data_IF_324300309877
#
_entry.id   IF_324300309877
#
_cell.length_a   1.000
_cell.length_b   1.000
_cell.length_c   1.000
_cell.angle_alpha   90.00
_cell.angle_beta   90.00
_cell.angle_gamma   90.00
#
_symmetry.space_group_name_H-M   'P 1'
#
loop_
_entity.id
_entity.type
_entity.pdbx_description
1 polymer ?
#
# COMPACT_ATOMS: atom_id res chain seq x y z
N UNK A 1 27.56 -12.78 -2.07
CA UNK A 1 26.81 -13.35 -3.09
C UNK A 1 25.86 -12.34 -3.14
N UNK A 2 26.18 -11.18 -3.83
CA UNK A 2 25.23 -10.34 -4.26
C UNK A 2 23.48 -10.49 -4.94
N UNK A 3 22.52 -10.60 -4.78
CA UNK A 3 21.44 -10.87 -5.57
C UNK A 3 21.48 -9.57 -6.33
N UNK A 4 21.48 -9.41 -7.81
CA UNK A 4 21.09 -8.54 -8.60
C UNK A 4 19.28 -7.69 -8.10
N UNK A 5 19.14 -7.06 -8.09
CA UNK A 5 17.86 -6.41 -8.45
C UNK A 5 17.71 -6.55 -9.71
N UNK A 6 16.67 -7.44 -9.92
CA UNK A 6 16.57 -7.28 -11.51
C UNK A 6 15.09 -8.16 -11.50
N UNK A 7 14.25 -7.95 -10.77
CA UNK A 7 13.02 -8.99 -10.42
C UNK A 7 12.58 -7.69 -11.01
N UNK A 8 11.69 -7.90 -12.85
CA UNK A 8 10.79 -7.69 -13.08
C UNK A 8 9.77 -7.44 -12.42
N UNK A 9 9.04 -6.33 -11.81
CA UNK A 9 8.06 -5.87 -10.47
C UNK A 9 7.02 -6.39 -12.04
N UNK A 10 6.70 -7.52 -11.77
CA UNK A 10 5.22 -8.24 -12.52
C UNK A 10 4.17 -7.09 -11.70
N UNK A 11 3.43 -6.29 -11.90
CA UNK A 11 2.52 -5.60 -11.67
C UNK A 11 1.11 -6.20 -11.56
N UNK A 12 1.09 -7.29 -11.17
CA UNK A 12 -0.34 -7.90 -11.00
C UNK A 12 -1.46 -6.68 -10.15
N UNK A 13 -2.02 -5.77 -11.16
CA UNK A 13 -3.19 -4.58 -10.55
C UNK A 13 -4.15 -5.63 -9.69
N UNK A 14 -4.76 -6.11 -8.54
CA UNK A 14 -6.21 -6.05 -8.25
C UNK A 14 -6.77 -4.82 -8.92
N UNK A 15 -6.95 -4.45 -9.96
CA UNK A 15 -8.29 -3.21 -9.62
C UNK A 15 -9.46 -3.96 -8.55
N UNK A 16 -9.10 -2.65 -7.21
CA UNK A 16 -10.10 -3.08 -6.40
C UNK A 16 -11.62 -2.82 -6.98
N UNK A 17 -12.03 -4.01 -7.57
CA UNK A 17 -13.22 -4.42 -7.94
C UNK A 17 -13.79 -4.59 -6.61
N UNK A 18 -13.35 -4.99 -5.63
CA UNK A 18 -13.98 -5.02 -4.30
C UNK A 18 -14.90 -3.77 -3.52
N UNK A 19 -16.14 -4.03 -3.55
CA UNK A 19 -16.76 -3.00 -2.61
C UNK A 19 -16.23 -3.18 -1.51
N UNK A 20 -14.77 -3.47 -0.79
CA UNK A 20 -14.47 -3.58 0.35
C UNK A 20 -13.57 -2.47 0.99
N UNK A 21 -13.07 -1.99 1.55
CA UNK A 21 -12.35 -0.55 2.64
C UNK A 21 -11.35 -1.25 3.48
N UNK A 22 -10.34 -0.91 4.03
CA UNK A 22 -9.58 -0.85 4.61
C UNK A 22 -9.99 -0.55 5.76
N UNK A 23 -10.33 -0.74 7.00
CA UNK A 23 -11.23 0.09 8.64
C UNK A 23 -10.33 0.21 9.29
N UNK A 24 -9.09 -0.61 9.73
CA UNK A 24 -8.20 -0.98 10.55
C UNK A 24 -6.83 -1.05 10.27
N UNK A 25 -5.55 -0.62 10.39
CA UNK A 25 -4.48 -1.32 10.53
C UNK A 25 -3.61 -1.03 11.76
N UNK A 26 -3.34 -2.21 12.06
CA UNK A 26 -2.32 -2.37 13.38
C UNK A 26 -0.33 -2.79 12.47
N UNK A 27 0.16 -2.03 13.04
CA UNK A 27 1.42 -2.05 12.91
C UNK A 27 1.97 -1.98 14.27
N UNK A 28 2.99 -3.08 14.36
CA UNK A 28 3.50 -3.34 15.85
C UNK A 28 2.81 -2.74 17.43
N UNK A 29 1.89 -3.63 17.05
CA UNK A 29 0.44 -3.33 18.31
C UNK A 29 0.13 -2.27 18.33
N UNK A 30 0.19 -1.01 17.27
CA UNK A 30 -0.28 0.29 17.67
C UNK A 30 -1.45 -0.20 16.66
N UNK A 31 -2.57 0.30 16.85
CA UNK A 31 -3.84 0.10 15.50
C UNK A 31 -4.50 1.68 15.24
N UNK A 32 -4.86 1.67 13.89
CA UNK A 32 -5.14 2.71 13.78
C UNK A 32 -6.08 2.28 12.50
N UNK A 33 -7.16 3.77 12.40
CA UNK A 33 -8.10 3.50 11.53
C UNK A 33 -7.98 4.69 10.12
N UNK A 34 -7.30 4.32 9.28
CA UNK A 34 -7.00 4.76 8.19
C UNK A 34 -8.78 5.55 7.84
N UNK A 35 -8.74 6.67 7.08
CA UNK A 35 -10.43 7.16 7.03
C UNK A 35 -11.37 6.40 6.55
N UNK A 36 -12.40 6.84 6.40
CA UNK A 36 -13.46 5.48 4.99
C UNK A 36 -13.00 6.16 4.07
N UNK A 37 -13.16 5.29 2.62
CA UNK A 37 -13.30 6.06 1.43
C UNK A 37 -14.01 5.16 0.26
N UNK A 38 -14.28 5.13 -0.50
CA UNK A 38 -14.91 4.69 -1.80
C UNK A 38 -14.64 3.33 -1.98
N UNK A 39 -15.72 2.67 -1.83
CA UNK A 39 -15.72 1.40 -2.32
C UNK A 39 -16.24 1.22 -3.32
N UNK A 40 -15.83 1.72 -4.19
CA UNK A 40 -16.01 2.11 -6.02
C UNK A 40 -14.45 1.48 -6.54
N UNK A 41 -14.77 0.64 -7.73
CA UNK A 41 -13.14 0.33 -8.24
C UNK A 41 -12.94 1.93 -9.38
N UNK A 42 -11.34 1.82 -9.20
CA UNK A 42 -11.15 3.03 -9.91
C UNK A 42 -10.23 2.18 -11.15
N UNK A 43 -11.18 2.14 -12.62
CA UNK A 43 -10.55 1.42 -13.44
C UNK A 43 -9.79 2.31 -14.71
N UNK A 44 -9.55 3.57 -14.52
CA UNK A 44 -8.62 4.55 -15.30
C UNK A 44 -7.43 4.46 -14.45
N UNK A 45 -6.60 3.77 -15.60
CA UNK A 45 -5.07 3.89 -15.05
C UNK A 45 -3.96 5.28 -15.32
N UNK A 46 -4.66 5.97 -15.95
CA UNK A 46 -3.88 7.06 -16.14
C UNK A 46 -4.82 8.36 -15.05
N UNK A 47 -5.48 7.76 -14.39
CA UNK A 47 -6.70 8.77 -13.17
C UNK A 47 -5.37 8.94 -11.92
N UNK A 48 -5.09 10.05 -11.48
CA UNK A 48 -4.50 10.38 -10.39
C UNK A 48 -5.28 9.92 -8.68
N UNK A 49 -6.63 9.05 -9.09
CA UNK A 49 -7.69 8.36 -8.11
C UNK A 49 -6.56 6.94 -7.99
N UNK A 50 -6.16 6.38 -9.12
CA UNK A 50 -4.78 5.41 -8.77
C UNK A 50 -4.07 5.26 -7.51
N UNK A 51 -3.78 6.78 -7.46
CA UNK A 51 -2.97 6.41 -6.04
C UNK A 51 -3.07 6.38 -4.97
N UNK A 52 -4.55 7.05 -4.49
CA UNK A 52 -5.39 7.06 -2.93
C UNK A 52 -6.74 6.75 -3.63
N UNK A 53 -7.30 6.87 -4.27
CA UNK A 53 -9.07 6.47 -4.36
C UNK A 53 -9.53 8.06 -4.62
N UNK A 54 -10.82 8.44 -4.88
CA UNK A 54 -11.58 9.19 -5.48
C UNK A 54 -12.01 10.41 -3.76
N UNK A 55 -12.15 9.50 -2.97
CA UNK A 55 -12.46 9.79 -1.98
C UNK A 55 -11.94 9.79 -0.27
N UNK A 56 -11.08 10.67 0.22
CA UNK A 56 -10.61 10.38 1.22
C UNK A 56 -10.01 11.69 1.93
N UNK A 57 -11.01 12.43 3.27
CA UNK A 57 -10.54 12.71 4.06
C UNK A 57 -10.68 12.07 5.61
N UNK A 58 -10.04 12.49 6.04
CA UNK A 58 -8.83 12.83 6.37
C UNK A 58 -7.79 12.65 5.83
N UNK A 59 -6.47 13.05 5.40
CA UNK A 59 -5.61 13.07 4.90
C UNK A 59 -4.92 11.77 6.03
N UNK A 60 -3.69 11.44 5.91
CA UNK A 60 -2.92 10.06 6.79
C UNK A 60 -2.73 11.35 7.82
N UNK A 61 -3.09 11.40 8.98
CA UNK A 61 -2.98 12.47 9.99
C UNK A 61 -2.64 11.58 11.03
N UNK A 62 -2.38 10.65 11.52
CA UNK A 62 -2.33 9.29 12.17
C UNK A 62 -0.96 8.34 11.69
N UNK A 63 0.35 9.08 12.45
CA UNK A 63 1.23 7.88 11.74
C UNK A 63 1.28 7.05 13.01
N UNK A 64 0.92 5.37 12.73
CA UNK A 64 1.28 4.55 13.59
C UNK A 64 2.72 4.24 13.84
N UNK A 65 2.95 3.66 14.87
CA UNK A 65 4.99 3.33 15.06
C UNK A 65 4.88 1.95 14.45
N UNK A 66 6.37 1.82 13.66
CA UNK A 66 6.46 0.29 13.49
C UNK A 66 8.31 0.29 13.34
N UNK A 67 8.20 -0.66 13.95
CA UNK A 67 9.73 -1.69 13.83
C UNK A 67 9.99 -2.24 12.27
N UNK A 68 11.54 -1.62 11.60
CA UNK A 68 11.63 -2.30 10.12
C UNK A 68 11.77 -3.95 10.43
N UNK A 69 11.18 -4.49 9.51
CA UNK A 69 11.12 -5.98 9.79
C UNK A 69 9.95 -6.26 10.70
N UNK A 70 9.39 -5.50 10.68
CA UNK A 70 7.70 -6.12 11.55
C UNK A 70 6.26 -6.04 10.41
N UNK A 71 6.15 -6.89 10.90
CA UNK A 71 4.70 -6.75 10.26
C UNK A 71 3.19 -5.72 10.63
N UNK A 72 2.73 -5.79 9.43
CA UNK A 72 1.50 -4.67 9.35
C UNK A 72 0.47 -5.65 8.94
N UNK A 73 -0.74 -5.67 9.92
CA UNK A 73 -1.77 -5.94 9.27
C UNK A 73 -2.76 -5.43 9.47
N UNK A 74 -3.70 -5.46 7.56
CA UNK A 74 -4.54 -4.76 7.11
C UNK A 74 -6.03 -5.42 7.60
N UNK A 75 -7.23 -4.83 8.30
CA UNK A 75 -8.04 -5.25 8.33
C UNK A 75 -8.95 -4.51 6.91
N UNK A 76 -9.54 -5.90 6.22
CA UNK A 76 -10.33 -5.54 5.59
C UNK A 76 -12.16 -5.77 5.63
N UNK A 77 -12.95 -4.75 5.58
CA UNK A 77 -14.40 -4.96 5.39
C UNK A 77 -14.76 -6.18 4.42
N UNK A 78 -15.67 -6.56 4.43
CA UNK A 78 -16.03 -8.34 3.82
C UNK A 78 -15.23 -8.23 2.12
N UNK A 79 -14.57 -9.50 2.40
CA UNK A 79 -14.22 -9.35 0.99
C UNK A 79 -14.89 -10.67 0.34
N UNK A 80 -15.42 -10.17 -0.88
CA UNK A 80 -16.41 -10.82 -1.54
C UNK A 80 -15.48 -12.18 -2.53
N UNK A 81 -15.72 -13.69 -2.05
CA UNK A 81 -15.17 -14.63 -3.03
C UNK A 81 -14.69 -14.69 -4.07
N UNK A 82 -16.25 -13.73 -5.03
CA UNK A 82 -15.61 -13.38 -6.56
C UNK A 82 -14.65 -12.65 -6.94
N UNK A 83 -13.72 -11.78 -6.00
CA UNK A 83 -13.06 -10.78 -6.08
C UNK A 83 -11.70 -11.72 -5.74
N UNK A 84 -11.49 -11.87 -6.97
CA UNK A 84 -10.10 -12.98 -7.40
C UNK A 84 -9.26 -11.63 -7.97
N UNK A 85 -8.25 -11.48 -6.76
CA UNK A 85 -6.79 -10.66 -7.40
C UNK A 85 -5.61 -10.68 -6.70
N UNK A 86 -4.62 -10.15 -6.83
CA UNK A 86 -3.48 -9.87 -6.56
C UNK A 86 -3.52 -9.00 -5.61
N UNK A 87 -3.31 -9.32 -3.72
CA UNK A 87 -3.06 -7.90 -3.02
C UNK A 87 -1.67 -7.36 -2.82
N UNK A 88 -1.55 -6.04 -2.94
CA UNK A 88 -0.51 -5.17 -2.87
C UNK A 88 -0.03 -4.24 -2.01
N UNK A 89 0.81 -4.32 -1.33
CA UNK A 89 1.25 -3.00 -0.42
C UNK A 89 2.70 -2.59 -1.12
N UNK A 90 2.33 -0.97 -1.03
CA UNK A 90 3.71 -0.07 -1.38
C UNK A 90 3.52 0.88 -0.54
N UNK A 91 5.59 1.51 -0.41
CA UNK A 91 5.55 2.33 0.63
C UNK A 91 6.49 3.33 -0.36
N UNK A 92 6.54 4.51 0.01
CA UNK A 92 6.94 5.73 -0.09
C UNK A 92 7.72 6.62 1.00
N UNK A 93 8.59 7.16 1.17
CA UNK A 93 9.42 8.08 2.34
C UNK A 93 8.50 9.19 2.12
N UNK A 94 8.10 10.05 3.16
CA UNK A 94 7.86 11.20 3.27
C UNK A 94 8.14 12.16 4.24
N UNK A 95 8.36 13.31 3.62
CA UNK A 95 8.85 14.57 4.56
C UNK A 95 8.27 15.89 4.26
N UNK A 96 7.45 15.87 5.80
CA UNK A 96 6.76 16.84 4.93
C UNK A 96 5.55 17.39 5.95
N UNK A 97 4.31 18.23 5.63
CA UNK A 97 3.18 18.19 6.90
C UNK A 97 1.98 17.14 6.46
N UNK A 98 1.80 16.17 6.91
CA UNK A 98 1.10 15.12 7.21
C UNK A 98 -0.34 15.79 6.75
N UNK A 99 -0.95 16.88 6.69
CA UNK A 99 -2.28 17.43 6.63
C UNK A 99 -2.60 17.92 5.13
N UNK A 100 -1.40 17.92 4.52
CA UNK A 100 -1.12 18.80 3.02
C UNK A 100 -0.19 17.37 2.49
N UNK A 101 -0.50 16.20 1.99
CA UNK A 101 0.06 14.99 1.64
C UNK A 101 -0.35 15.06 0.00
N UNK A 102 1.27 15.56 -0.66
CA UNK A 102 0.45 15.30 -2.27
C UNK A 102 1.16 14.23 -2.64
N UNK A 103 0.18 13.45 -3.19
CA UNK A 103 0.44 12.20 -3.59
C UNK A 103 1.33 11.56 -4.94
N UNK A 104 1.63 12.49 -4.85
CA UNK A 104 3.20 12.34 -6.26
C UNK A 104 4.05 11.75 -5.70
N UNK A 105 4.10 10.85 -4.66
CA UNK A 105 5.31 10.41 -4.36
C UNK A 105 5.42 8.91 -5.03
N UNK A 106 7.08 8.65 -4.76
CA UNK A 106 7.39 7.45 -5.73
C UNK A 106 7.42 6.23 -4.60
N UNK A 107 6.80 5.27 -5.36
CA UNK A 107 5.95 4.28 -4.26
C UNK A 107 7.01 2.79 -4.50
N UNK A 108 7.72 2.43 -3.55
CA UNK A 108 7.86 0.91 -3.85
C UNK A 108 7.02 -0.20 -3.34
N UNK A 109 6.93 -1.40 -4.44
CA UNK A 109 6.50 -2.58 -3.72
C UNK A 109 6.94 -3.15 -2.73
N UNK A 110 6.51 -3.93 -1.60
CA UNK A 110 7.25 -4.48 -0.57
C UNK A 110 6.59 -5.71 -0.12
N UNK A 111 5.32 -5.70 -0.57
CA UNK A 111 4.74 -7.36 -0.05
C UNK A 111 3.34 -7.10 -1.38
N UNK A 112 3.15 -8.51 -1.89
CA UNK A 112 2.23 -8.88 -2.77
C UNK A 112 1.58 -10.41 -2.54
N UNK A 113 1.01 -10.90 -2.80
CA UNK A 113 -0.02 -12.06 -2.64
C UNK A 113 -1.17 -12.09 -3.96
N UNK A 114 -1.03 -13.05 -4.33
CA UNK A 114 -2.05 -13.78 -5.61
C UNK A 114 -2.94 -14.06 -5.70
N UNK A 115 -3.66 -13.85 -4.44
CA UNK A 115 -5.09 -14.72 -4.21
C UNK A 115 -6.06 -13.62 -3.14
N UNK A 116 -5.14 -12.76 -3.06
CA UNK A 116 -6.35 -11.64 -2.31
C UNK A 116 -6.12 -11.75 -0.84
N UNK A 117 -6.62 -11.10 0.15
CA UNK A 117 -6.77 -10.72 1.50
C UNK A 117 -7.80 -12.71 1.47
N UNK A 118 -7.30 -13.23 2.73
CA UNK A 118 -7.87 -14.23 2.97
C UNK A 118 -9.39 -14.02 3.52
N UNK A 119 -10.07 -15.07 3.35
CA UNK A 119 -11.49 -14.84 3.72
C UNK A 119 -12.08 -14.71 5.12
N UNK A 120 -10.56 -14.26 5.68
CA UNK A 120 -10.80 -13.67 7.33
C UNK A 120 -10.85 -12.65 7.40
N UNK A 121 -10.74 -11.80 6.18
CA UNK A 121 -10.78 -10.19 5.98
C UNK A 121 -9.81 -9.64 6.90
N UNK A 122 -8.72 -9.91 6.85
CA UNK A 122 -7.08 -9.65 6.94
C UNK A 122 -5.89 -9.59 6.21
N UNK A 123 -5.05 -8.83 6.09
CA UNK A 123 -3.62 -9.99 5.32
C UNK A 123 -3.04 -9.14 6.03
N UNK A 124 -1.56 -9.61 5.46
CA UNK A 124 -0.11 -9.31 6.92
C UNK A 124 1.02 -8.73 5.85
N UNK A 125 1.81 -8.00 5.68
CA UNK A 125 2.81 -7.87 5.06
C UNK A 125 3.62 -7.52 6.07
N UNK A 126 4.97 -8.04 5.86
CA UNK A 126 6.25 -7.46 7.05
C UNK A 126 7.09 -6.47 5.97
N UNK A 127 7.41 -5.77 6.75
CA UNK A 127 8.30 -4.52 6.11
C UNK A 127 9.24 -5.13 5.86
N UNK A 128 10.25 -4.00 4.77
CA UNK A 128 11.49 -4.60 4.78
C UNK A 128 12.43 -4.28 5.97
N UNK A 129 13.27 -5.33 6.33
CA UNK A 129 13.99 -5.14 7.91
C UNK A 129 15.19 -4.39 7.50
N UNK A 130 15.76 -3.87 6.57
CA UNK A 130 16.67 -2.95 6.34
C UNK A 130 16.23 -1.57 5.77
N UNK A 131 15.40 -1.41 5.72
CA UNK A 131 14.09 0.04 5.00
C UNK A 131 15.10 1.12 6.19
N UNK A 132 15.27 2.15 5.61
CA UNK A 132 15.87 4.14 6.16
C UNK A 132 14.81 4.03 7.44
N UNK A 133 15.20 4.35 8.74
CA UNK A 133 13.96 4.88 10.00
C UNK A 133 13.53 6.45 9.06
N UNK A 134 12.19 6.45 9.26
CA UNK A 134 11.86 7.58 9.08
C UNK A 134 10.47 7.65 8.80
N UNK A 135 9.33 8.58 8.28
CA UNK A 135 7.68 8.54 8.01
C UNK A 135 7.72 7.86 6.68
N UNK A 136 6.62 7.35 6.47
CA UNK A 136 6.43 6.79 4.83
C UNK A 136 4.99 6.47 5.08
N UNK A 137 4.55 6.56 3.87
CA UNK A 137 2.71 6.67 3.18
C UNK A 137 3.33 4.99 2.95
N UNK A 138 2.13 4.45 3.22
CA UNK A 138 2.19 2.56 2.75
C UNK A 138 0.93 3.10 2.13
N UNK A 139 0.64 2.82 0.67
CA UNK A 139 -0.43 2.36 0.02
C UNK A 139 -0.75 0.53 -0.17
N UNK A 140 -1.85 0.56 -0.08
CA UNK A 140 -2.37 -0.45 0.30
C UNK A 140 -4.15 -0.77 -1.04
N UNK A 141 -3.80 -0.91 -2.01
CA UNK A 141 -5.24 -1.09 -2.78
C UNK A 141 -6.16 0.11 -2.69
N UNK A 142 -5.04 1.07 -3.15
CA UNK A 142 -5.95 2.70 -3.39
C UNK A 142 -6.43 2.83 -1.66
N UNK A 143 -6.18 2.21 -0.42
CA UNK A 143 -6.05 3.18 0.77
C UNK A 143 -4.62 3.27 1.52
N UNK A 144 -4.37 4.60 1.53
CA UNK A 144 -2.92 5.14 2.28
C UNK A 144 -2.83 5.46 3.90
N UNK A 145 -1.82 5.21 4.21
CA UNK A 145 -1.76 5.53 5.96
C UNK A 145 0.07 5.89 5.98
N UNK A 146 0.08 6.69 7.04
CA UNK A 146 1.59 7.03 7.34
C UNK A 146 1.95 5.97 8.48
N UNK A 147 3.44 4.94 8.57
CA UNK A 147 3.96 4.85 9.65
C UNK A 147 5.44 5.60 9.70
N UNK A 148 5.49 5.72 11.15
CA UNK A 148 6.81 6.04 11.73
C UNK A 148 7.73 5.01 11.57
N UNK A 149 8.66 4.98 10.89
CA UNK A 149 9.60 3.64 10.77
C UNK A 149 10.94 3.67 11.62
N UNK A 150 11.06 2.94 12.50
CA UNK A 150 12.23 3.05 13.83
C UNK A 150 13.25 1.56 13.20
N UNK A 151 14.30 1.88 13.65
CA UNK A 151 15.40 0.99 13.25
C UNK A 151 16.69 1.70 13.30
N UNK A 152 17.70 0.72 12.24
CA UNK A 152 19.10 1.39 11.74
C UNK A 152 19.29 0.53 10.23
N UNK A 153 18.16 0.54 9.00
CA UNK A 153 18.00 0.26 8.19
C UNK A 153 18.56 1.57 7.49
N UNK A 154 19.55 0.94 5.95
CA UNK A 154 19.74 2.29 5.57
C UNK A 154 19.55 2.16 4.09
N UNK A 155 18.80 1.34 3.61
CA UNK A 155 17.98 0.90 2.14
C UNK A 155 17.31 2.23 1.95
N UNK A 156 17.14 2.68 0.77
CA UNK A 156 16.37 3.75 0.37
C UNK A 156 16.40 3.62 -1.09
N UNK A 157 15.58 2.29 -1.55
CA UNK A 157 15.16 2.10 -2.75
C UNK A 157 14.10 2.98 -3.75
N UNK A 158 14.14 3.21 -5.14
CA UNK A 158 13.82 3.39 -6.01
C UNK A 158 12.17 2.89 -6.09
N UNK A 159 11.62 3.95 -6.37
CA UNK A 159 9.86 3.56 -6.50
C UNK A 159 9.37 3.96 -7.97
N UNK A 160 8.12 4.08 -8.14
CA UNK A 160 7.54 3.82 -8.95
C UNK A 160 6.32 5.45 -8.94
N UNK A 161 5.65 6.01 -10.08
CA UNK A 161 4.80 6.78 -9.47
C UNK A 161 3.03 6.17 -9.78
N UNK A 162 1.90 7.00 -9.31
CA UNK A 162 0.53 6.53 -9.36
C UNK A 162 -0.12 7.70 -10.08
N UNK A 163 -0.43 8.03 -11.67
CA UNK A 163 -0.74 6.96 -12.03
C UNK A 163 1.17 6.72 -12.72
N UNK A 164 0.63 5.68 -13.63
CA UNK A 164 2.19 5.16 -14.34
C UNK A 164 3.08 3.88 -13.64
N UNK A 165 2.72 3.32 -12.74
CA UNK A 165 3.01 2.08 -12.24
C UNK A 165 2.61 0.81 -12.93
N UNK A 166 1.16 1.37 -13.44
CA UNK A 166 0.77 0.21 -14.68
C UNK A 166 0.19 0.76 -15.46
N UNK A 167 0.22 -0.32 -16.81
CA UNK A 167 0.16 -0.36 -18.12
C UNK A 167 -1.20 -0.85 -18.27
N UNK A 168 -2.23 -1.02 -19.27
CA UNK A 168 -2.99 -1.52 -20.01
C UNK A 168 -2.42 -2.77 -20.42
N UNK A 169 -1.01 -2.77 -20.96
CA UNK A 169 -0.70 -4.02 -21.49
C UNK A 169 0.26 -5.13 -20.46
N UNK A 170 -0.42 -5.07 -19.00
CA UNK A 170 0.16 -5.78 -18.19
C UNK A 170 -0.48 -6.86 -17.64
N UNK A 171 0.50 -8.20 -17.95
CA UNK A 171 -0.32 -9.16 -18.13
C UNK A 171 -0.86 -9.62 -16.92
N UNK A 172 -1.47 -9.15 -15.98
CA UNK A 172 -2.04 -9.21 -14.48
C UNK A 172 -3.14 -8.35 -14.37
N UNK A 173 -3.25 -7.70 -15.38
CA UNK A 173 -4.50 -6.86 -15.71
C UNK A 173 -5.72 -7.31 -16.21
N UNK A 174 -5.66 -7.94 -17.05
CA UNK A 174 -6.58 -8.88 -17.68
C UNK A 174 -6.75 -10.48 -17.34
#
# INVERSE_FOLDING_TARGET
MKVSQATSVLALAAQALSHSSIHRVTADKTTRYPGGGSTGPVLNLSSPAIAWSILYAPAPGLVAQARAGSNVTFHWSRWLYSHKGPITAWIAPYEGDMAKVDMKLEFRMFSQEAKGADGNGFWTARLPADIKLGTYIIRQELTCFALNITGFGTSSPRGTKFPGAYSSTDAGLF
#
